data_IF_071522104829
#
_entry.id   IF_071522104829
#
_cell.length_a   1.000
_cell.length_b   1.000
_cell.length_c   1.000
_cell.angle_alpha   90.00
_cell.angle_beta   90.00
_cell.angle_gamma   90.00
#
_symmetry.space_group_name_H-M   'P 1'
#
loop_
_entity.id
_entity.type
_entity.pdbx_description
1 polymer ?
#
# COMPACT_ATOMS: atom_id res chain seq x y z
N UNK A 1 11.05 0.10 13.05
CA UNK A 1 9.49 0.24 13.68
C UNK A 1 9.55 -1.22 14.37
N UNK A 2 9.35 -1.19 15.95
CA UNK A 2 9.17 -2.22 16.06
C UNK A 2 7.91 -3.00 16.61
N UNK A 3 6.62 -2.25 16.49
CA UNK A 3 5.33 -2.42 17.19
C UNK A 3 4.33 -2.20 15.95
N UNK A 4 4.55 -2.60 14.36
CA UNK A 4 3.70 -2.32 14.01
C UNK A 4 2.79 -3.51 13.71
N UNK A 5 1.53 -3.61 13.45
CA UNK A 5 0.22 -4.65 13.77
C UNK A 5 0.40 -4.72 12.25
N UNK A 6 0.55 -6.26 11.39
CA UNK A 6 0.83 -6.98 10.12
C UNK A 6 -0.69 -6.87 9.63
N UNK A 7 -1.30 -6.52 8.77
CA UNK A 7 -2.13 -7.07 8.05
C UNK A 7 -1.84 -7.29 6.67
N UNK A 8 -1.91 -8.70 5.86
CA UNK A 8 -1.78 -9.23 4.66
C UNK A 8 -3.78 -9.02 3.84
N UNK A 9 -3.32 -8.63 2.10
CA UNK A 9 -4.68 -8.67 1.81
C UNK A 9 -4.14 -9.12 -0.05
N UNK A 10 -4.60 -9.85 -0.27
CA UNK A 10 -4.82 -10.25 -1.87
C UNK A 10 -4.78 -8.85 -2.76
N UNK A 11 -4.57 -8.90 -3.78
CA UNK A 11 -4.07 -7.74 -4.61
C UNK A 11 -5.54 -7.19 -5.66
N UNK A 12 -6.56 -8.13 -5.41
CA UNK A 12 -8.10 -7.80 -5.32
C UNK A 12 -8.81 -7.40 -4.14
N UNK A 13 -7.90 -6.87 -3.35
CA UNK A 13 -8.72 -6.54 -2.28
C UNK A 13 -8.08 -5.10 -1.67
N UNK A 14 -7.25 -4.75 -2.36
CA UNK A 14 -6.38 -2.97 -1.86
C UNK A 14 -8.04 -2.14 -2.03
N UNK A 15 -8.47 -2.32 -2.68
CA UNK A 15 -9.67 -0.84 -2.05
C UNK A 15 -10.46 -1.02 -0.80
N UNK A 16 -10.51 -2.65 -0.11
CA UNK A 16 -10.98 -2.82 1.22
C UNK A 16 -9.98 -2.64 1.94
N UNK A 17 -9.01 -2.66 1.79
CA UNK A 17 -7.99 -2.52 2.86
C UNK A 17 -7.23 -1.33 3.12
N UNK A 18 -7.40 -0.53 2.42
CA UNK A 18 -7.25 0.94 1.94
C UNK A 18 -8.50 1.75 3.16
N UNK A 19 -10.03 1.29 2.61
CA UNK A 19 -10.69 1.69 3.27
C UNK A 19 -10.80 1.39 5.03
N UNK A 20 -10.57 0.61 5.01
CA UNK A 20 -10.09 -0.12 6.20
C UNK A 20 -9.05 0.30 7.23
N UNK A 21 -8.25 0.75 6.80
CA UNK A 21 -6.98 0.69 7.36
C UNK A 21 -6.35 2.43 7.37
N UNK A 22 -6.65 2.59 5.88
CA UNK A 22 -6.11 4.29 5.70
C UNK A 22 -7.45 5.08 5.29
N UNK A 23 -8.85 4.93 5.48
CA UNK A 23 -9.57 6.04 5.86
C UNK A 23 -10.45 5.97 7.14
N UNK A 24 -11.02 6.64 7.34
CA UNK A 24 -11.66 6.97 8.00
C UNK A 24 -12.98 8.34 8.06
N UNK A 25 -14.19 7.75 7.79
CA UNK A 25 -15.55 8.63 7.71
C UNK A 25 -15.41 9.10 6.12
N UNK A 26 -14.68 8.46 5.13
CA UNK A 26 -14.43 8.91 3.37
C UNK A 26 -13.00 9.56 3.03
N UNK A 27 -12.39 10.00 4.26
CA UNK A 27 -11.13 11.34 4.50
C UNK A 27 -9.92 9.78 4.86
N UNK A 28 -8.69 9.90 4.02
CA UNK A 28 -7.30 9.26 4.02
C UNK A 28 -7.06 10.15 4.69
N UNK A 29 -6.28 8.94 5.69
CA UNK A 29 -5.58 9.72 6.70
C UNK A 29 -4.27 10.39 6.36
N UNK A 30 -4.11 11.68 6.24
CA UNK A 30 -2.68 12.19 5.59
C UNK A 30 -1.26 12.01 6.45
N UNK A 31 -1.43 10.98 6.80
CA UNK A 31 0.01 10.79 7.43
C UNK A 31 0.61 9.56 6.61
N UNK A 32 -0.70 8.45 6.24
CA UNK A 32 -0.10 7.12 5.59
C UNK A 32 1.02 7.38 4.76
N UNK A 33 1.83 6.22 4.61
CA UNK A 33 2.99 6.21 4.37
C UNK A 33 3.13 4.90 3.04
N UNK A 34 3.49 4.66 1.62
CA UNK A 34 3.51 3.79 0.80
C UNK A 34 5.10 3.31 1.18
N UNK A 35 5.07 2.06 1.44
CA UNK A 35 6.47 1.00 1.68
C UNK A 35 6.61 0.23 0.41
N UNK A 36 7.48 -0.57 0.77
CA UNK A 36 7.81 -1.98 0.69
C UNK A 36 8.00 -2.84 1.60
N UNK A 37 7.76 -3.77 1.39
CA UNK A 37 8.29 -4.90 2.11
C UNK A 37 8.96 -6.26 1.48
N UNK A 38 10.44 -6.19 1.59
CA UNK A 38 10.84 -7.33 1.45
C UNK A 38 9.98 -9.02 1.66
N UNK A 39 9.73 -9.64 0.03
CA UNK A 39 9.48 -10.39 0.03
C UNK A 39 10.55 -11.98 1.16
N UNK A 40 10.45 -13.08 1.38
CA UNK A 40 11.30 -13.84 2.11
C UNK A 40 12.86 -14.08 0.75
N UNK A 41 13.77 -13.42 1.58
CA UNK A 41 15.44 -13.70 0.96
C UNK A 41 15.59 -15.28 0.64
N UNK A 42 15.79 -15.72 -0.57
CA UNK A 42 16.44 -16.87 -1.18
C UNK A 42 15.51 -17.86 -1.46
N UNK A 43 14.21 -17.24 -1.40
CA UNK A 43 13.20 -18.07 -2.16
C UNK A 43 12.91 -17.25 -4.22
N UNK A 44 12.15 -18.14 -4.65
CA UNK A 44 11.67 -18.22 -5.73
C UNK A 44 10.36 -16.50 -6.14
N UNK A 45 10.08 -16.72 -4.52
CA UNK A 45 9.45 -15.25 -4.48
C UNK A 45 10.09 -14.53 -3.82
N UNK A 46 11.51 -14.01 -4.03
CA UNK A 46 12.38 -12.97 -3.96
C UNK A 46 11.90 -11.66 -4.66
N UNK A 47 11.77 -10.58 -3.63
CA UNK A 47 11.73 -9.35 -4.43
C UNK A 47 10.86 -8.75 -3.38
N UNK A 48 9.93 -7.33 -3.40
CA UNK A 48 9.22 -6.59 -3.03
C UNK A 48 7.91 -6.56 -2.75
N UNK A 49 7.41 -6.31 -2.25
CA UNK A 49 5.92 -6.69 -2.25
C UNK A 49 5.44 -5.01 -1.81
N UNK A 50 4.20 -4.73 -2.11
CA UNK A 50 3.87 -3.56 -2.07
C UNK A 50 2.91 -3.22 -0.90
N UNK A 51 3.61 -2.31 0.34
CA UNK A 51 2.91 -1.84 1.20
C UNK A 51 2.13 -0.60 1.72
N UNK A 52 1.67 -0.28 2.60
CA UNK A 52 1.17 0.93 3.30
C UNK A 52 1.21 0.76 5.03
N UNK A 53 2.04 2.35 5.42
CA UNK A 53 1.92 2.01 6.90
C UNK A 53 1.05 3.29 7.19
N UNK A 54 0.12 2.98 8.46
CA UNK A 54 -0.53 4.21 8.83
C UNK A 54 -0.18 4.51 9.91
N UNK A 55 0.62 5.41 10.67
CA UNK A 55 1.20 5.88 11.62
C UNK A 55 -0.19 5.81 13.06
N UNK A 56 -1.29 6.76 12.23
CA UNK A 56 -2.61 6.88 13.78
C UNK A 56 -2.97 5.43 13.91
N UNK A 57 -2.69 4.40 13.68
CA UNK A 57 -3.21 2.97 13.81
C UNK A 57 -1.83 2.12 14.50
N UNK A 58 -1.06 2.74 14.12
CA UNK A 58 0.39 1.51 13.90
C UNK A 58 0.41 0.21 12.79
N UNK A 59 -0.45 0.44 12.11
CA UNK A 59 -1.07 -0.67 11.07
C UNK A 59 -0.06 -0.60 10.05
N UNK A 60 0.85 -2.07 9.35
CA UNK A 60 1.38 -1.86 8.68
C UNK A 60 0.49 -2.80 7.68
N UNK A 61 0.16 -2.52 6.48
CA UNK A 61 -0.53 -3.44 5.62
C UNK A 61 0.50 -3.96 4.30
N UNK A 62 0.03 -5.68 3.89
CA UNK A 62 0.99 -5.83 3.18
C UNK A 62 -0.27 -6.11 1.96
N UNK A 63 0.54 -6.04 0.65
CA UNK A 63 -0.08 -6.65 -0.47
C UNK A 63 0.46 -7.50 -1.17
N UNK A 64 -0.15 -8.96 -1.02
CA UNK A 64 0.53 -10.06 -1.83
C UNK A 64 0.31 -9.99 -3.47
N UNK A 65 0.67 -9.48 -3.88
CA UNK A 65 0.77 -9.67 -5.78
C UNK A 65 1.22 -11.67 -6.12
N UNK A 66 0.80 -12.06 -6.79
CA UNK A 66 1.40 -13.15 -7.91
C UNK A 66 2.67 -13.20 -7.58
N UNK A 67 3.11 -12.38 -8.29
CA UNK A 67 4.75 -12.08 -8.12
C UNK A 67 5.12 -10.97 -7.79
N UNK A 68 6.27 -10.73 -7.05
CA UNK A 68 6.94 -9.85 -6.03
C UNK A 68 7.45 -8.53 -7.45
N UNK A 69 7.86 -7.32 -6.71
CA UNK A 69 8.78 -6.39 -7.88
C UNK A 69 9.83 -6.58 -7.49
N UNK A 70 10.83 -6.47 -8.58
CA UNK A 70 12.03 -6.37 -8.33
C UNK A 70 12.65 -5.54 -7.52
N UNK A 71 12.25 -4.26 -7.36
CA UNK A 71 12.67 -3.16 -6.35
C UNK A 71 11.63 -2.64 -5.76
N UNK A 72 12.11 -1.84 -4.55
CA UNK A 72 11.66 -1.34 -3.57
C UNK A 72 10.59 -0.38 -4.59
N UNK A 73 11.41 0.74 -5.12
CA UNK A 73 10.75 1.80 -6.29
C UNK A 73 9.76 1.20 -6.57
N UNK A 74 9.99 0.67 -7.42
CA UNK A 74 8.85 -0.38 -8.42
C UNK A 74 7.57 -1.11 -7.49
N UNK A 75 7.81 -1.55 -6.32
CA UNK A 75 6.62 -1.99 -5.92
C UNK A 75 5.78 -0.62 -5.29
N UNK A 76 6.64 0.33 -4.72
CA UNK A 76 5.79 1.67 -4.15
C UNK A 76 5.00 2.26 -5.14
N UNK A 77 6.01 2.20 -6.26
CA UNK A 77 5.40 3.42 -7.93
C UNK A 77 3.82 2.72 -8.04
N UNK A 78 4.14 1.08 -8.17
CA UNK A 78 2.91 0.55 -8.66
C UNK A 78 1.95 0.93 -7.40
N UNK A 79 1.90 0.63 -6.48
CA UNK A 79 0.84 0.92 -5.49
C UNK A 79 0.30 2.61 -5.62
N UNK A 80 1.16 3.04 -5.37
CA UNK A 80 0.83 4.63 -5.74
C UNK A 80 -0.12 4.82 -7.38
N UNK A 81 0.32 4.00 -7.94
CA UNK A 81 -0.59 4.16 -9.47
C UNK A 81 -1.86 3.12 -9.34
N UNK A 82 -1.72 2.27 -8.94
CA UNK A 82 -3.26 1.48 -8.83
C UNK A 82 -4.05 2.27 -7.39
N UNK A 83 -3.43 2.92 -6.41
CA UNK A 83 -4.62 3.62 -5.12
C UNK A 83 -5.15 4.76 -6.32
N UNK A 84 -4.40 5.56 -7.40
CA UNK A 84 -4.87 6.66 -8.56
C UNK A 84 -5.63 6.39 -9.18
N UNK A 85 -5.76 5.07 -9.90
CA UNK A 85 -6.51 3.98 -10.41
C UNK A 85 -8.07 3.58 -9.41
N UNK A 86 -7.98 3.83 -8.42
CA UNK A 86 -8.99 3.13 -7.55
C UNK A 86 -9.43 4.89 -7.24
N UNK A 87 -8.65 5.45 -7.12
CA UNK A 87 -9.44 7.23 -6.71
C UNK A 87 -10.36 7.57 -8.06
N UNK A 88 -9.85 7.52 -9.15
CA UNK A 88 -10.78 7.89 -10.21
C UNK A 88 -11.41 7.35 -10.42
N UNK A 89 -11.82 5.89 -10.19
CA UNK A 89 -13.21 5.12 -10.36
C UNK A 89 -13.39 5.30 -8.77
N UNK A 90 -13.24 6.32 -8.13
CA UNK A 90 -14.60 6.40 -6.93
C UNK A 90 -14.45 4.99 -6.12
N UNK A 91 -13.37 4.18 -6.09
CA UNK A 91 -13.20 2.98 -4.99
C UNK A 91 -12.98 3.58 -3.70
N UNK A 92 -12.14 4.82 -3.81
CA UNK A 92 -11.25 5.25 -2.64
C UNK A 92 -11.13 6.54 -2.77
N UNK A 93 -10.61 7.59 -1.31
CA UNK A 93 -10.17 8.70 -1.94
C UNK A 93 -8.52 8.45 -1.57
N UNK A 94 -7.98 9.51 -1.96
CA UNK A 94 -6.51 10.22 -1.56
C UNK A 94 -6.19 11.14 -1.03
N UNK A 95 -5.32 11.42 -0.43
CA UNK A 95 -5.22 12.59 -0.12
C UNK A 95 -3.84 13.50 -1.04
N UNK A 96 -4.21 14.39 -1.46
CA UNK A 96 -3.27 15.52 -2.52
C UNK A 96 -1.56 14.93 -2.55
N UNK A 97 -1.09 14.74 -1.29
CA UNK A 97 0.03 14.56 -1.36
C UNK A 97 0.83 13.36 -1.96
N UNK A 98 -0.46 12.57 -2.38
CA UNK A 98 -0.08 11.21 -3.52
C UNK A 98 -0.43 11.40 -4.63
N UNK A 99 -0.71 12.63 -4.80
CA UNK A 99 -0.58 12.99 -6.48
C UNK A 99 0.42 13.25 -7.27
N UNK A 100 1.15 13.82 -6.82
CA UNK A 100 2.61 14.44 -7.24
C UNK A 100 3.86 13.08 -7.64
N UNK A 101 3.61 11.76 -6.86
CA UNK A 101 4.37 10.92 -7.53
C UNK A 101 4.11 10.73 -8.35
N UNK A 102 3.41 10.71 -9.42
CA UNK A 102 3.18 10.31 -10.95
C UNK A 102 3.27 11.30 -11.96
N UNK A 103 4.01 12.32 -11.65
CA UNK A 103 3.70 13.13 -12.54
C UNK A 103 5.36 13.05 -13.37
#
# INVERSE_FOLDING_TARGET
MIDATVFTYQVREIAAAWREHAQRSGITDPETELLARQAVEGSPRAGYRPAFYVPSTGHLVVIVACEPHRTQAEAINWLSWMLEQLHNNGSVTLFNKYREASA
#
